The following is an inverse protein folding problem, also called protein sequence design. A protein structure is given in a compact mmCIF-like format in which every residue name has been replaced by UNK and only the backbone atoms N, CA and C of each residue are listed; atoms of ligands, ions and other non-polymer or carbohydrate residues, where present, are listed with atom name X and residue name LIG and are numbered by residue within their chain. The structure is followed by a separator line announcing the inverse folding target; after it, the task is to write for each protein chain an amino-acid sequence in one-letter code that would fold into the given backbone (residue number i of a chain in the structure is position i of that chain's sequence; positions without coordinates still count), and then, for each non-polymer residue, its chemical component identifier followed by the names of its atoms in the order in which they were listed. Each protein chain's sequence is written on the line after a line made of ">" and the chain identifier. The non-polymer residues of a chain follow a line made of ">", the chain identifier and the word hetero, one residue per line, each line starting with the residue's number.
data_IF_756675846442
#
_entry.id   IF_756675846442
#
_cell.length_a   1.000
_cell.length_b   1.000
_cell.length_c   1.000
_cell.angle_alpha   90.00
_cell.angle_beta   90.00
_cell.angle_gamma   90.00
#
_symmetry.space_group_name_H-M   'P 1'
#
loop_
_entity.id
_entity.type
_entity.pdbx_description
1 polymer ?
#
# COMPACT_ATOMS: atom_id res chain seq x y z
N UNK A 1 -9.94 5.84 -33.73
CA UNK A 1 -9.31 4.66 -32.96
C UNK A 1 -9.67 4.22 -31.68
N UNK A 2 -9.78 3.43 -31.56
CA UNK A 2 -9.91 2.34 -30.56
C UNK A 2 -8.69 2.57 -29.20
N UNK A 3 -9.24 3.39 -28.36
CA UNK A 3 -8.35 3.51 -27.35
C UNK A 3 -7.63 2.60 -26.61
N UNK A 4 -6.15 2.70 -26.43
CA UNK A 4 -5.80 1.41 -25.42
C UNK A 4 -6.02 1.84 -23.95
N UNK A 5 -6.42 0.82 -23.62
CA UNK A 5 -6.87 1.11 -22.17
C UNK A 5 -5.69 -0.10 -21.55
N UNK A 6 -4.83 0.50 -20.41
CA UNK A 6 -4.26 -0.38 -19.48
C UNK A 6 -4.36 -0.19 -18.04
N UNK A 7 -3.80 -1.17 -17.24
CA UNK A 7 -3.55 -0.34 -16.00
C UNK A 7 -2.52 -1.27 -15.35
N UNK A 8 -1.77 -0.68 -14.21
CA UNK A 8 -0.79 -1.31 -13.05
C UNK A 8 -1.06 -2.16 -12.78
N UNK A 9 -2.03 -3.36 -12.72
CA UNK A 9 -2.55 -4.30 -12.23
C UNK A 9 -2.30 -3.97 -10.31
N UNK A 10 -2.20 -4.56 -9.22
CA UNK A 10 -2.52 -3.92 -7.95
C UNK A 10 -0.50 -4.02 -7.34
N UNK A 11 -0.20 -2.66 -7.60
CA UNK A 11 0.86 -1.64 -6.81
C UNK A 11 0.62 -2.37 -5.60
N UNK A 12 1.59 -3.01 -4.80
CA UNK A 12 1.89 -3.27 -3.32
C UNK A 12 2.81 -2.62 -2.43
N UNK A 13 2.57 -1.46 -2.22
CA UNK A 13 3.75 -0.03 -1.38
C UNK A 13 4.14 -1.43 0.00
N UNK A 14 5.46 -1.22 0.21
CA UNK A 14 5.27 -1.30 1.12
C UNK A 14 5.44 -0.38 3.07
N UNK A 15 4.30 -0.16 3.40
CA UNK A 15 3.85 1.01 3.75
C UNK A 15 4.62 0.67 5.46
N UNK A 16 5.77 0.84 5.47
CA UNK A 16 6.70 0.61 6.95
C UNK A 16 6.05 0.78 8.00
N UNK A 17 5.47 0.52 8.96
CA UNK A 17 5.29 0.88 10.28
C UNK A 17 6.27 0.97 11.45
N UNK A 18 7.35 2.19 10.72
CA UNK A 18 8.94 1.75 11.12
C UNK A 18 9.41 2.80 12.31
N UNK A 19 8.34 3.24 13.03
CA UNK A 19 8.41 4.60 14.30
C UNK A 19 7.86 3.38 15.38
N UNK A 20 7.58 2.31 15.21
CA UNK A 20 7.27 1.71 16.38
C UNK A 20 7.59 1.60 17.79
N UNK A 21 7.41 2.14 19.10
CA UNK A 21 7.88 1.44 20.01
C UNK A 21 7.58 0.58 20.30
N UNK A 22 8.38 -0.30 20.49
CA UNK A 22 8.35 -1.90 20.58
C UNK A 22 7.54 -1.79 22.37
N UNK A 23 5.70 -2.24 22.11
CA UNK A 23 5.20 -2.63 23.08
C UNK A 23 3.78 -1.92 23.32
N UNK A 24 3.74 -0.82 22.79
CA UNK A 24 2.69 0.14 22.20
C UNK A 24 1.78 -0.21 21.24
N UNK A 25 0.74 -0.79 21.29
CA UNK A 25 -0.84 -0.73 20.06
C UNK A 25 -0.82 0.25 19.52
N UNK A 26 -0.66 1.04 20.18
CA UNK A 26 -1.45 2.86 19.76
C UNK A 26 -0.60 3.43 18.70
N UNK A 27 1.29 3.35 18.74
CA UNK A 27 1.73 3.58 17.88
C UNK A 27 1.69 3.59 16.33
N UNK A 28 1.09 2.40 15.82
CA UNK A 28 0.59 2.05 14.95
C UNK A 28 -0.08 2.89 13.92
N UNK A 29 -0.41 4.05 14.14
CA UNK A 29 -1.29 5.29 13.36
C UNK A 29 -0.64 6.06 13.01
N UNK A 30 -0.64 6.04 11.85
CA UNK A 30 -0.70 7.59 10.83
C UNK A 30 -1.34 8.81 11.25
N UNK A 31 -1.06 10.08 11.47
CA UNK A 31 -1.37 11.11 11.42
C UNK A 31 -1.64 11.95 10.36
N UNK A 32 -2.67 12.80 10.39
CA UNK A 32 -3.17 13.74 9.51
C UNK A 32 -1.53 14.46 8.45
N UNK A 33 -1.79 13.99 7.29
CA UNK A 33 -0.46 14.11 5.94
C UNK A 33 0.69 13.64 6.42
N UNK A 34 0.21 12.32 6.96
CA UNK A 34 2.08 11.57 7.08
C UNK A 34 1.99 10.70 5.92
N UNK A 35 3.13 10.83 5.36
CA UNK A 35 3.41 9.58 4.48
C UNK A 35 3.28 8.17 4.71
N UNK A 36 1.87 7.55 4.18
CA UNK A 36 1.73 6.12 3.84
C UNK A 36 2.62 5.26 3.35
N UNK A 37 3.45 6.11 2.47
CA UNK A 37 4.46 5.24 1.83
C UNK A 37 5.44 5.85 0.71
N UNK A 38 6.88 5.87 0.36
CA UNK A 38 7.47 6.90 -0.56
C UNK A 38 7.61 6.28 -1.99
N UNK A 39 7.77 7.13 -2.56
CA UNK A 39 7.74 6.84 -4.29
C UNK A 39 7.91 5.49 -4.20
N UNK A 40 7.05 4.48 -4.89
CA UNK A 40 7.06 2.99 -5.45
C UNK A 40 7.06 3.19 -7.20
N UNK A 41 8.26 3.22 -7.43
CA UNK A 41 8.43 3.13 -9.20
C UNK A 41 7.18 2.39 -9.77
N UNK A 42 6.45 2.27 -10.90
CA UNK A 42 5.99 1.41 -11.95
C UNK A 42 6.13 2.26 -13.52
N UNK A 43 5.97 0.97 -14.09
CA UNK A 43 6.41 1.10 -15.82
C UNK A 43 4.81 1.36 -16.80
N UNK A 44 4.85 2.27 -17.25
CA UNK A 44 4.34 2.41 -18.02
C UNK A 44 4.77 2.49 -19.71
N UNK A 45 3.55 1.94 -20.88
CA UNK A 45 4.00 2.02 -21.98
C UNK A 45 4.45 3.47 -22.65
N UNK A 46 5.31 3.77 -23.64
CA UNK A 46 5.99 4.86 -24.22
C UNK A 46 4.99 5.51 -24.66
N UNK A 47 5.24 7.21 -24.69
CA UNK A 47 4.28 7.67 -24.86
C UNK A 47 3.21 8.98 -23.76
N UNK A 48 2.30 9.36 -24.15
CA UNK A 48 1.44 10.18 -23.18
C UNK A 48 0.25 9.66 -22.72
N UNK A 49 0.28 8.83 -21.39
CA UNK A 49 -1.38 8.88 -21.20
C UNK A 49 -2.08 9.83 -20.31
N UNK A 50 -3.29 9.21 -20.43
CA UNK A 50 -4.35 9.95 -19.71
C UNK A 50 -4.82 8.88 -18.18
N UNK A 51 -4.48 9.35 -17.19
CA UNK A 51 -4.71 8.49 -15.92
C UNK A 51 -6.56 8.78 -15.88
N UNK A 52 -7.19 7.74 -15.75
CA UNK A 52 -8.66 7.57 -16.13
C UNK A 52 -8.75 7.40 -14.87
N UNK A 53 -8.41 5.98 -14.24
CA UNK A 53 -8.91 5.83 -12.99
C UNK A 53 -7.83 5.52 -12.23
N UNK A 54 -7.97 5.65 -10.33
CA UNK A 54 -7.32 5.02 -9.38
C UNK A 54 -8.10 4.68 -8.34
N UNK A 55 -7.70 2.72 -8.41
CA UNK A 55 -8.46 2.40 -6.98
C UNK A 55 -7.05 1.80 -6.16
N UNK A 56 -8.02 1.73 -4.60
CA UNK A 56 -7.23 1.46 -3.40
C UNK A 56 -7.80 0.25 -2.85
N UNK A 57 -7.13 -0.65 -2.37
CA UNK A 57 -7.93 -1.64 -0.89
C UNK A 57 -6.91 -1.24 0.28
N UNK A 58 -7.75 -0.58 1.33
CA UNK A 58 -7.21 -0.36 2.35
C UNK A 58 -7.66 -1.36 3.35
N UNK A 59 -6.41 -1.65 3.99
CA UNK A 59 -6.62 -2.62 4.97
C UNK A 59 -7.75 -2.20 6.58
N UNK A 60 -8.18 -2.44 7.43
CA UNK A 60 -9.13 -2.00 8.14
C UNK A 60 -8.23 -2.37 9.95
N UNK A 61 -8.55 -1.73 10.75
CA UNK A 61 -7.87 -1.21 12.00
C UNK A 61 -8.62 -2.72 13.01
N UNK A 62 -8.01 -3.91 13.39
CA UNK A 62 -8.41 -4.72 14.23
C UNK A 62 -9.22 -5.27 14.48
N UNK A 63 -9.78 -5.68 12.91
CA UNK A 63 -10.64 -6.76 12.08
C UNK A 63 -12.30 -5.58 12.32
N UNK A 64 -12.11 -4.43 11.66
CA UNK A 64 -12.96 -3.61 11.95
C UNK A 64 -12.99 -2.39 10.72
N UNK A 65 -13.89 -1.64 10.45
CA UNK A 65 -13.66 -0.85 9.12
C UNK A 65 -12.62 0.11 9.30
N UNK A 66 -11.74 0.63 8.85
CA UNK A 66 -10.74 2.03 9.41
C UNK A 66 -12.28 3.29 9.20
N UNK A 67 -11.88 4.11 10.33
CA UNK A 67 -12.31 5.30 10.09
C UNK A 67 -12.34 5.93 8.87
N UNK A 68 -13.51 6.45 7.98
CA UNK A 68 -12.94 7.15 6.89
C UNK A 68 -12.00 8.46 6.77
N UNK A 69 -11.41 8.17 6.23
CA UNK A 69 -10.11 8.97 6.23
C UNK A 69 -9.71 9.05 4.20
N UNK A 70 -9.55 10.88 4.20
CA UNK A 70 -9.25 10.82 2.89
C UNK A 70 -8.18 10.67 2.55
N UNK A 71 -7.44 9.88 1.03
CA UNK A 71 -6.42 9.94 0.87
C UNK A 71 -5.45 10.16 -0.31
N UNK A 72 -4.69 10.72 -0.73
CA UNK A 72 -4.23 11.06 -1.47
C UNK A 72 -2.77 10.48 -2.34
N UNK A 73 -3.04 10.67 -3.50
CA UNK A 73 -1.85 9.53 -4.41
C UNK A 73 -1.26 10.99 -5.19
N UNK A 74 0.45 10.76 -4.71
CA UNK A 74 0.94 12.06 -5.32
C UNK A 74 1.50 11.16 -6.35
N UNK A 75 1.25 11.09 -8.12
CA UNK A 75 2.50 11.33 -9.04
C UNK A 75 3.69 11.93 -9.63
N UNK A 76 4.67 11.58 -9.66
CA UNK A 76 5.96 11.76 -9.84
C UNK A 76 6.55 11.19 -11.57
N UNK A 77 7.31 11.93 -12.01
CA UNK A 77 8.01 11.30 -13.27
C UNK A 77 9.79 11.71 -12.73
N UNK A 78 10.42 10.46 -13.73
CA UNK A 78 11.89 11.34 -13.01
C UNK A 78 12.40 12.39 -14.23
N UNK A 79 13.59 12.85 -13.88
CA UNK A 79 13.72 13.84 -14.67
C UNK A 79 15.31 13.38 -15.13
N UNK A 80 15.53 13.59 -16.38
CA UNK A 80 17.00 13.36 -17.13
C UNK A 80 17.29 11.74 -16.57
N UNK A 81 16.74 10.33 -16.05
CA UNK A 81 16.44 9.56 -15.44
C UNK A 81 16.74 9.26 -13.73
N UNK A 82 16.58 10.95 -13.49
CA UNK A 82 16.79 10.59 -12.36
C UNK A 82 15.06 10.50 -11.37
N UNK A 83 15.39 9.55 -10.35
CA UNK A 83 14.16 9.64 -9.62
C UNK A 83 13.17 10.37 -9.13
N UNK A 84 12.25 11.05 -8.56
CA UNK A 84 12.08 12.04 -7.43
C UNK A 84 12.60 11.80 -6.22
N UNK A 85 13.57 13.03 -5.54
CA UNK A 85 13.82 12.71 -4.38
C UNK A 85 12.50 12.10 -3.08
N UNK A 86 12.86 11.55 -2.23
CA UNK A 86 12.17 11.27 -1.12
C UNK A 86 11.23 12.03 -0.15
N UNK A 87 9.95 11.42 -0.24
CA UNK A 87 9.39 12.78 0.61
C UNK A 87 9.56 12.72 2.19
N UNK A 88 9.65 11.88 2.51
CA UNK A 88 10.59 11.40 3.81
C UNK A 88 10.35 10.16 4.60
N UNK A 89 10.23 10.11 5.55
CA UNK A 89 10.11 8.72 6.19
C UNK A 89 8.71 8.78 6.58
N UNK A 90 8.31 7.80 6.48
CA UNK A 90 6.98 6.81 6.45
C UNK A 90 6.48 7.19 7.74
N UNK A 91 5.19 7.55 8.31
CA UNK A 91 4.61 7.89 9.51
C UNK A 91 5.03 8.80 9.63
N UNK A 92 5.40 10.06 8.97
CA UNK A 92 6.06 11.35 9.51
C UNK A 92 5.35 12.36 8.45
N UNK A 93 4.99 13.50 8.50
CA UNK A 93 4.62 14.35 7.21
C UNK A 93 5.63 14.67 6.80
N UNK A 94 4.90 15.34 5.00
CA UNK A 94 5.98 15.35 4.24
C UNK A 94 6.76 16.65 4.35
N UNK A 95 8.31 16.38 4.65
CA UNK A 95 9.19 17.24 4.64
C UNK A 95 10.42 17.92 3.64
N UNK A 96 10.44 16.70 2.73
CA UNK A 96 11.11 17.56 1.52
C UNK A 96 10.51 18.61 0.89
N UNK A 97 11.64 18.97 -0.14
CA UNK A 97 10.74 20.08 -1.19
C UNK A 97 11.19 19.41 -2.83
N UNK A 98 12.19 18.61 -2.76
CA UNK A 98 13.32 18.38 -3.76
C UNK A 98 12.26 17.44 -5.24
N UNK A 99 11.21 16.92 -4.80
CA UNK A 99 10.46 16.21 -4.95
C UNK A 99 9.52 17.15 -5.89
N UNK A 100 9.19 18.37 -5.80
CA UNK A 100 8.19 19.59 -6.52
C UNK A 100 8.27 19.11 -8.28
N UNK A 101 9.73 19.42 -8.60
CA UNK A 101 9.71 19.83 -10.37
C UNK A 101 9.57 18.25 -10.90
N UNK A 102 9.22 17.48 -10.07
CA UNK A 102 8.77 15.61 -10.22
C UNK A 102 7.39 15.61 -10.53
N UNK A 103 6.64 16.12 -9.97
CA UNK A 103 5.17 16.06 -9.43
C UNK A 103 4.33 16.06 -11.01
N UNK A 104 3.67 15.20 -11.43
CA UNK A 104 2.65 15.11 -12.43
C UNK A 104 1.44 15.23 -11.90
N UNK A 105 0.83 15.80 -10.37
CA UNK A 105 -0.16 15.75 -9.67
C UNK A 105 -0.45 14.70 -9.01
N UNK A 106 -1.68 15.08 -8.51
CA UNK A 106 -2.52 14.39 -7.21
C UNK A 106 -3.73 13.96 -7.69
N UNK A 107 -3.64 12.79 -6.71
CA UNK A 107 -4.85 12.09 -7.07
C UNK A 107 -6.14 12.11 -5.37
N UNK A 108 -6.75 12.92 -5.24
CA UNK A 108 -7.67 12.75 -4.35
C UNK A 108 -8.49 11.51 -4.06
N UNK A 109 -8.25 10.38 -3.01
CA UNK A 109 -9.11 9.69 -2.84
C UNK A 109 -10.26 10.26 -1.47
N UNK A 110 -11.66 10.08 -1.71
CA UNK A 110 -12.46 10.62 -1.19
C UNK A 110 -13.40 9.13 -0.66
N UNK A 111 -12.98 9.15 0.70
CA UNK A 111 -13.60 7.60 0.98
C UNK A 111 -14.91 7.52 2.00
N UNK A 112 -15.72 9.00 2.14
CA UNK A 112 -17.24 9.03 1.71
C UNK A 112 -17.71 8.62 0.61
N UNK A 113 -17.04 8.82 -0.66
CA UNK A 113 -17.72 8.59 -1.86
C UNK A 113 -17.79 7.36 -2.96
N UNK A 114 -16.95 6.50 -2.07
CA UNK A 114 -16.08 5.62 -2.98
C UNK A 114 -16.09 4.36 -2.44
N UNK A 115 -16.93 4.15 -1.67
CA UNK A 115 -16.75 2.72 -0.59
C UNK A 115 -17.38 1.53 -1.42
N UNK A 116 -16.82 0.66 -1.35
CA UNK A 116 -17.39 -0.91 -0.90
C UNK A 116 -16.31 -2.01 -0.12
N UNK A 117 -17.20 -2.48 0.38
CA UNK A 117 -16.41 -3.15 1.94
C UNK A 117 -16.65 -4.42 1.03
N UNK A 118 -15.07 -4.61 1.08
CA UNK A 118 -14.67 -6.18 0.48
C UNK A 118 -14.76 -7.28 1.39
N UNK A 119 -14.66 -6.82 2.84
CA UNK A 119 -14.55 -7.60 3.77
C UNK A 119 -14.57 -6.85 5.24
N UNK A 120 -14.90 -7.46 6.58
CA UNK A 120 -14.91 -6.27 7.72
C UNK A 120 -13.26 -5.59 7.84
N UNK A 121 -12.47 -6.06 6.93
CA UNK A 121 -11.07 -5.93 7.72
C UNK A 121 -10.32 -5.25 6.20
N UNK A 122 -11.14 -4.68 5.22
CA UNK A 122 -10.95 -4.33 3.76
C UNK A 122 -12.01 -3.71 3.01
N UNK A 123 -11.62 -2.46 2.76
CA UNK A 123 -11.98 -1.79 1.74
C UNK A 123 -11.40 -1.36 0.99
N UNK A 124 -12.93 -0.93 -0.56
CA UNK A 124 -12.23 -0.92 -1.80
C UNK A 124 -12.66 0.88 -2.01
N UNK A 125 -11.87 1.01 -2.66
CA UNK A 125 -12.07 2.92 -2.83
C UNK A 125 -11.69 3.17 -4.27
N UNK A 126 -12.31 3.54 -5.41
CA UNK A 126 -12.12 4.28 -6.63
C UNK A 126 -12.61 5.15 -6.83
N UNK A 127 -11.67 6.12 -7.72
CA UNK A 127 -11.94 7.48 -8.05
C UNK A 127 -11.89 7.78 -9.57
N UNK A 128 -13.01 8.21 -9.96
CA UNK A 128 -12.93 7.86 -11.51
C UNK A 128 -12.15 10.08 -11.92
N UNK A 129 -11.05 10.03 -12.82
CA UNK A 129 -10.49 11.58 -12.92
C UNK A 129 -11.47 11.77 -14.43
N UNK A 130 -12.21 11.11 -14.30
CA UNK A 130 -13.02 12.43 -16.06
C UNK A 130 -14.53 12.83 -15.18
N UNK A 131 -14.98 13.47 -14.89
CA UNK A 131 -16.06 14.45 -15.32
C UNK A 131 -16.83 14.27 -14.26
N UNK A 132 -16.84 13.58 -12.85
CA UNK A 132 -18.11 13.15 -12.06
C UNK A 132 -18.41 14.74 -11.63
N UNK A 133 -19.52 15.35 -11.68
CA UNK A 133 -20.30 16.45 -10.95
C UNK A 133 -20.52 15.83 -9.92
N UNK A 134 -19.33 15.82 -9.06
CA UNK A 134 -18.94 15.98 -7.30
C UNK A 134 -18.15 15.96 -7.08
N UNK A 135 -16.70 15.58 -7.54
CA UNK A 135 -15.69 15.74 -7.10
C UNK A 135 -15.35 17.11 -7.39
N UNK A 136 -14.70 17.73 -6.72
CA UNK A 136 -14.11 19.03 -6.58
C UNK A 136 -12.94 18.66 -6.74
N UNK A 137 -12.32 17.63 -6.25
CA UNK A 137 -10.64 17.08 -6.21
C UNK A 137 -10.09 16.68 -7.11
N UNK A 138 -10.84 16.03 -8.37
CA UNK A 138 -10.41 15.11 -9.25
C UNK A 138 -11.37 15.96 -10.59
N UNK A 139 -11.13 17.45 -11.15
CA UNK A 139 -12.01 17.64 -11.93
C UNK A 139 -11.02 17.91 -13.25
N UNK A 140 -9.94 17.03 -13.24
CA UNK A 140 -9.06 16.77 -15.00
C UNK A 140 -8.91 15.19 -14.88
N UNK A 141 -8.62 15.35 -16.23
CA UNK A 141 -7.17 14.33 -17.04
C UNK A 141 -5.97 14.56 -16.37
N UNK A 142 -5.44 13.67 -15.14
CA UNK A 142 -4.19 13.83 -15.66
C UNK A 142 -3.57 13.55 -16.77
N UNK A 143 -2.51 14.08 -17.58
CA UNK A 143 -2.00 13.66 -18.59
C UNK A 143 -0.25 12.94 -17.91
N UNK A 144 -0.10 12.09 -18.00
CA UNK A 144 0.88 11.69 -17.43
C UNK A 144 2.17 11.43 -18.71
N UNK A 145 3.31 12.11 -18.52
CA UNK A 145 4.55 12.15 -19.56
C UNK A 145 5.73 12.04 -18.62
N UNK A 146 6.25 10.63 -19.05
CA UNK A 146 7.46 10.26 -18.24
C UNK A 146 8.63 10.39 -18.68
N UNK A 147 9.85 10.14 -18.38
CA UNK A 147 11.24 10.25 -19.24
C UNK A 147 11.29 8.82 -19.60
N UNK A 148 12.32 8.27 -20.84
CA UNK A 148 12.52 7.28 -21.33
C UNK A 148 12.62 5.85 -20.02
N UNK A 149 13.05 4.85 -19.93
CA UNK A 149 13.60 4.04 -19.04
C UNK A 149 14.12 3.41 -19.75
N UNK A 150 15.41 2.87 -18.80
CA UNK A 150 16.68 1.85 -19.72
C UNK A 150 16.61 0.33 -19.19
N UNK A 151 17.55 -0.42 -19.84
CA UNK A 151 17.93 -1.80 -19.38
C UNK A 151 16.95 -2.38 -20.15
N UNK A 152 16.49 -3.39 -19.14
CA UNK A 152 15.43 -4.45 -19.19
C UNK A 152 14.21 -3.98 -19.52
N UNK A 153 13.93 -2.41 -18.99
CA UNK A 153 12.74 -1.87 -19.14
C UNK A 153 12.72 -0.75 -20.12
N UNK A 154 13.79 -1.28 -21.14
CA UNK A 154 13.63 -0.28 -22.54
C UNK A 154 12.38 -0.39 -23.74
N UNK A 155 11.66 0.95 -23.93
CA UNK A 155 10.48 0.91 -24.59
C UNK A 155 9.39 1.35 -23.48
N UNK A 156 9.53 1.08 -22.06
CA UNK A 156 8.83 1.45 -21.08
C UNK A 156 8.73 2.75 -20.32
N UNK A 157 8.19 4.07 -19.99
CA UNK A 157 8.42 5.20 -19.59
C UNK A 157 8.01 4.65 -17.73
N UNK A 158 8.89 5.33 -17.04
CA UNK A 158 8.72 5.18 -15.36
C UNK A 158 8.15 5.97 -14.89
N UNK A 159 6.87 6.23 -14.22
CA UNK A 159 6.10 6.54 -12.98
C UNK A 159 6.48 6.38 -11.99
N UNK A 160 5.81 7.36 -10.84
CA UNK A 160 6.23 6.67 -9.36
C UNK A 160 4.93 7.38 -8.86
N UNK A 161 4.38 6.60 -7.88
CA UNK A 161 2.84 7.09 -6.75
C UNK A 161 3.92 6.86 -5.58
N UNK A 162 2.83 7.54 -4.43
CA UNK A 162 3.20 7.67 -3.31
C UNK A 162 1.89 7.77 -2.25
N UNK A 163 1.49 7.57 -1.50
CA UNK A 163 0.76 7.94 -0.76
C UNK A 163 0.85 8.77 0.67
N UNK A 164 -0.11 9.90 0.69
CA UNK A 164 -0.36 10.30 1.96
C UNK A 164 -1.69 10.04 2.55
N UNK A 165 -1.73 9.94 4.07
CA UNK A 165 -3.17 10.26 4.66
C UNK A 165 -3.33 11.58 5.13
N UNK A 166 -5.10 11.77 5.21
CA UNK A 166 -5.38 13.20 5.55
C UNK A 166 -6.52 12.73 6.41
N UNK A 167 -6.19 12.15 7.22
CA UNK A 167 -6.23 11.81 8.47
C UNK A 167 -5.54 10.84 9.68
N UNK A 168 -5.92 10.22 10.43
CA UNK A 168 -5.60 9.06 11.41
C UNK A 168 -6.15 7.68 10.72
N UNK A 169 -5.07 6.87 10.25
CA UNK A 169 -5.33 5.99 10.07
C UNK A 169 -4.37 4.60 10.46
N UNK A 170 -4.67 3.68 11.11
CA UNK A 170 -4.05 2.78 11.74
C UNK A 170 -4.14 1.12 10.89
N UNK A 171 -3.25 0.38 11.17
CA UNK A 171 -2.97 -0.74 10.36
C UNK A 171 -2.98 -2.18 10.95
N UNK A 172 -3.23 -2.21 12.38
CA UNK A 172 -3.15 -3.44 13.38
C UNK A 172 -3.98 -3.95 12.73
N UNK A 173 -3.38 -5.22 12.63
CA UNK A 173 -4.66 -6.43 12.43
C UNK A 173 -5.37 -7.37 13.05
N UNK A 174 -5.05 -7.24 14.60
CA UNK A 174 -5.36 -8.26 15.50
C UNK A 174 -5.22 -9.31 15.60
N UNK A 175 -4.52 -10.14 14.69
CA UNK A 175 -4.25 -11.57 14.47
C UNK A 175 -3.03 -11.50 14.91
N UNK A 176 -2.99 -12.00 16.39
CA UNK A 176 -2.17 -12.57 17.00
C UNK A 176 -1.77 -14.11 16.86
N UNK A 177 -0.54 -14.26 17.13
CA UNK A 177 0.17 -15.62 17.57
C UNK A 177 -0.62 -16.38 18.21
N UNK A 178 -0.94 -18.04 18.33
CA UNK A 178 -0.92 -18.57 19.28
C UNK A 178 0.00 -19.88 19.26
N UNK A 179 1.13 -19.78 19.84
CA UNK A 179 1.87 -20.64 19.87
C UNK A 179 2.19 -21.28 20.99
N UNK A 180 2.37 -22.62 21.39
CA UNK A 180 2.53 -23.50 22.44
C UNK A 180 4.03 -23.54 22.35
N UNK A 181 4.90 -22.18 22.68
CA UNK A 181 6.19 -21.49 22.89
C UNK A 181 6.66 -20.70 21.69
N UNK A 182 7.95 -20.73 21.62
CA UNK A 182 8.39 -19.28 21.14
C UNK A 182 8.81 -20.13 19.84
N UNK A 183 8.16 -19.54 18.49
CA UNK A 183 8.98 -19.93 17.10
C UNK A 183 10.21 -19.44 16.70
N UNK A 184 11.10 -20.39 16.58
CA UNK A 184 12.06 -20.05 15.93
C UNK A 184 12.12 -19.56 14.87
N UNK A 185 13.71 -18.56 14.60
CA UNK A 185 13.25 -18.76 12.90
C UNK A 185 14.19 -19.91 12.57
N UNK A 186 13.65 -19.61 10.64
CA UNK A 186 13.76 -21.02 10.47
C UNK A 186 13.59 -20.46 8.62
N UNK A 187 14.63 -21.14 7.83
CA UNK A 187 15.00 -20.83 6.57
C UNK A 187 13.64 -22.14 5.79
N UNK A 188 12.93 -22.90 6.36
CA UNK A 188 11.93 -23.73 5.80
C UNK A 188 10.78 -23.00 5.72
N UNK A 189 9.77 -23.47 5.11
CA UNK A 189 8.40 -23.28 5.14
C UNK A 189 7.86 -23.72 6.50
N UNK A 190 7.22 -22.96 7.23
CA UNK A 190 6.12 -23.14 8.79
C UNK A 190 5.23 -22.48 8.73
N UNK A 191 4.23 -23.10 9.28
CA UNK A 191 2.94 -22.85 9.93
C UNK A 191 2.71 -22.78 11.05
N UNK A 192 2.12 -21.08 11.27
CA UNK A 192 2.33 -20.17 12.01
C UNK A 192 0.87 -20.79 12.51
N UNK A 193 0.13 -20.71 13.85
CA UNK A 193 -0.92 -20.71 13.95
C UNK A 193 -1.10 -19.63 14.69
N UNK A 194 -2.62 -18.81 14.97
CA UNK A 194 -3.06 -17.96 15.21
C UNK A 194 -4.75 -18.14 16.18
N UNK A 195 -4.33 -16.92 17.13
CA UNK A 195 -5.63 -16.95 17.63
C UNK A 195 -6.69 -16.00 16.96
N UNK A 196 -7.77 -16.87 17.21
CA UNK A 196 -9.62 -16.76 16.79
C UNK A 196 -9.19 -17.24 14.83
N UNK A 197 -10.44 -16.88 14.40
CA UNK A 197 -10.85 -17.00 13.31
C UNK A 197 -10.64 -15.95 12.31
N UNK A 198 -9.50 -15.41 12.30
CA UNK A 198 -9.89 -14.12 11.25
C UNK A 198 -8.41 -13.98 10.33
N UNK A 199 -7.07 -15.02 10.23
CA UNK A 199 -6.41 -14.80 9.04
C UNK A 199 -6.91 -14.22 7.85
N UNK A 200 -7.32 -15.36 7.61
CA UNK A 200 -8.04 -15.50 6.09
C UNK A 200 -8.70 -13.90 5.83
N UNK A 201 -9.43 -13.51 6.85
CA UNK A 201 -10.19 -12.12 6.46
C UNK A 201 -9.01 -10.90 6.20
N UNK A 202 -7.59 -11.10 6.51
CA UNK A 202 -6.72 -10.10 6.90
C UNK A 202 -5.95 -9.86 5.88
N UNK A 203 -5.43 -11.63 5.49
CA UNK A 203 -4.41 -11.94 4.72
C UNK A 203 -4.54 -12.49 3.88
N UNK A 204 -3.76 -12.70 2.06
CA UNK A 204 -4.20 -13.44 1.28
C UNK A 204 -2.46 -14.04 0.93
N UNK A 205 -2.33 -15.15 0.28
CA UNK A 205 -1.78 -15.59 0.02
C UNK A 205 -0.79 -14.77 -1.15
N UNK A 206 0.71 -14.81 -1.03
CA UNK A 206 1.50 -13.73 -1.68
C UNK A 206 1.53 -12.76 -0.81
N UNK A 207 1.28 -12.17 0.29
CA UNK A 207 1.08 -11.27 1.15
C UNK A 207 2.34 -11.56 2.19
N UNK A 208 3.69 -10.68 2.22
CA UNK A 208 4.76 -10.57 2.58
C UNK A 208 4.09 -10.32 4.55
N UNK A 209 4.41 -11.09 5.03
CA UNK A 209 4.28 -10.50 6.55
C UNK A 209 5.31 -10.34 7.21
N UNK A 210 5.32 -9.52 8.46
CA UNK A 210 6.04 -9.50 9.34
C UNK A 210 5.83 -9.09 10.87
N UNK A 211 6.37 -9.65 12.02
CA UNK A 211 5.99 -9.21 13.25
C UNK A 211 5.55 -8.00 13.92
N UNK A 212 5.52 -7.40 14.66
CA UNK A 212 4.58 -6.24 15.37
C UNK A 212 5.91 -5.44 15.59
N UNK A 213 7.20 -5.80 15.50
CA UNK A 213 8.71 -5.36 16.08
C UNK A 213 9.47 -5.25 14.64
N UNK A 214 8.88 -5.43 13.62
CA UNK A 214 9.10 -5.34 12.08
C UNK A 214 10.32 -6.01 11.85
N UNK A 215 10.11 -7.20 12.74
CA UNK A 215 10.69 -8.62 12.28
C UNK A 215 10.55 -9.32 11.10
N UNK A 216 10.84 -9.48 9.99
CA UNK A 216 10.48 -10.48 8.71
C UNK A 216 9.89 -11.48 9.32
N UNK A 217 9.05 -11.82 8.74
CA UNK A 217 8.42 -13.57 8.96
C UNK A 217 8.63 -14.26 7.61
N UNK A 218 8.15 -13.68 6.30
CA UNK A 218 8.22 -14.39 5.34
C UNK A 218 6.77 -14.05 4.02
N UNK A 219 6.62 -14.67 3.68
CA UNK A 219 5.74 -15.04 2.00
C UNK A 219 4.98 -15.90 2.69
N UNK A 220 3.76 -15.85 2.82
CA UNK A 220 2.29 -16.51 2.76
C UNK A 220 2.51 -17.86 1.36
N UNK A 221 2.42 -18.64 1.95
CA UNK A 221 2.32 -20.23 0.78
C UNK A 221 1.21 -20.50 0.97
N UNK A 222 0.28 -20.52 2.26
CA UNK A 222 -0.97 -21.39 2.50
C UNK A 222 -1.57 -20.36 3.60
N UNK A 223 -2.92 -20.53 3.51
CA UNK A 223 -3.81 -19.55 4.44
C UNK A 223 -5.07 -20.68 4.77
N UNK A 224 -5.11 -20.65 6.68
CA UNK A 224 -6.44 -20.91 6.65
C UNK A 224 -7.24 -20.14 7.75
N UNK A 225 -8.33 -20.60 8.09
CA UNK A 225 -9.26 -19.09 9.44
C UNK A 225 -8.48 -19.22 10.47
N UNK A 226 -7.45 -20.02 10.60
CA UNK A 226 -6.70 -20.53 12.31
C UNK A 226 -4.93 -20.60 11.68
N UNK A 227 -4.66 -20.60 10.66
CA UNK A 227 -3.08 -21.10 10.46
C UNK A 227 -2.93 -20.34 9.44
N UNK A 228 -1.30 -19.69 8.94
CA UNK A 228 -0.82 -19.08 8.03
C UNK A 228 0.66 -19.86 8.10
N UNK A 229 0.98 -20.42 6.45
CA UNK A 229 2.03 -20.82 6.17
C UNK A 229 2.91 -20.01 5.01
N UNK A 230 4.03 -19.93 5.90
CA UNK A 230 4.83 -19.35 5.05
C UNK A 230 5.95 -19.85 4.46
N UNK A 231 6.69 -19.50 3.89
CA UNK A 231 7.90 -19.66 3.24
C UNK A 231 9.26 -20.44 3.93
N UNK A 232 9.42 -19.02 4.23
CA UNK A 232 10.47 -19.16 5.42
C UNK A 232 9.87 -18.60 6.95
N UNK A 233 10.48 -18.33 8.02
CA UNK A 233 10.09 -17.06 9.25
C UNK A 233 11.78 -16.92 9.44
N UNK A 234 12.13 -15.67 9.07
CA UNK A 234 13.11 -15.11 9.52
C UNK A 234 13.36 -14.42 10.89
N UNK A 235 11.73 -14.30 11.31
CA UNK A 235 12.10 -13.91 12.51
C UNK A 235 12.07 -14.80 13.52
N UNK A 236 12.70 -14.24 15.08
CA UNK A 236 11.89 -15.12 16.49
C UNK A 236 10.68 -14.43 16.93
N UNK A 237 9.68 -15.52 16.91
CA UNK A 237 8.10 -15.08 17.60
C UNK A 237 7.67 -15.50 18.50
N UNK A 238 6.96 -14.91 19.69
CA UNK A 238 6.71 -15.10 20.70
C UNK A 238 5.06 -15.18 20.37
N UNK A 239 4.42 -16.25 21.82
CA UNK A 239 2.93 -16.37 21.61
C UNK A 239 2.61 -14.78 21.78
N UNK A 240 0.87 -14.78 21.64
CA UNK A 240 0.57 -13.27 21.16
C UNK A 240 1.37 -12.24 20.49
N UNK A 241 2.64 -12.71 20.06
CA UNK A 241 2.94 -11.43 18.54
C UNK A 241 1.68 -10.97 17.65
N UNK A 242 1.44 -9.82 17.31
CA UNK A 242 0.80 -9.21 16.17
C UNK A 242 1.19 -9.72 14.78
N UNK A 243 0.71 -10.19 13.86
CA UNK A 243 1.30 -10.52 12.59
C UNK A 243 1.14 -9.31 11.66
N UNK A 244 1.29 -8.41 11.01
CA UNK A 244 1.25 -7.60 10.32
C UNK A 244 1.45 -7.97 8.82
N UNK A 245 1.03 -7.06 7.62
CA UNK A 245 1.44 -7.15 6.31
C UNK A 245 2.22 -6.31 5.87
N UNK A 246 2.98 -6.02 5.54
CA UNK A 246 3.87 -5.24 4.85
C UNK A 246 3.32 -4.18 3.70
N UNK A 247 2.47 -4.43 3.24
CA UNK A 247 1.37 -3.42 2.18
C UNK A 247 -0.05 -3.70 2.48
N UNK A 248 -0.01 -2.99 3.83
CA UNK A 248 -1.61 -2.43 4.11
C UNK A 248 -2.96 -1.76 2.80
N UNK A 249 -2.07 -1.47 2.17
CA UNK A 249 -2.23 -0.04 1.15
C UNK A 249 -2.24 -1.01 -0.22
N UNK A 250 -2.88 -1.48 -1.20
CA UNK A 250 -2.79 -1.78 -2.73
C UNK A 250 -3.21 -0.85 -3.13
N UNK A 251 -2.82 -0.67 -4.17
CA UNK A 251 -2.65 0.82 -5.50
C UNK A 251 -3.03 -0.14 -7.07
N UNK A 252 -3.80 0.49 -7.64
CA UNK A 252 -4.17 0.13 -9.10
C UNK A 252 -4.57 1.53 -9.97
N UNK A 253 -3.77 1.57 -11.05
CA UNK A 253 -3.82 2.71 -11.38
C UNK A 253 -4.45 2.40 -13.32
N UNK A 254 -5.20 3.24 -13.27
CA UNK A 254 -5.72 2.99 -15.23
C UNK A 254 -5.61 3.96 -16.03
N UNK A 255 -5.24 3.54 -17.55
CA UNK A 255 -4.93 3.95 -18.06
C UNK A 255 -5.57 4.51 -19.44
N UNK A 256 -5.81 5.61 -20.43
CA UNK A 256 -5.64 5.69 -21.51
C UNK A 256 -4.77 6.39 -22.37
N UNK A 257 -3.95 5.25 -23.23
CA UNK A 257 -3.19 5.66 -24.60
C UNK A 257 -3.59 6.44 -25.72
#
# INVERSE_FOLDING_TARGET
>A
MKGKYFDTGWLKPITPVTNQIVNDKSDLAFADKDILFDWLAFDVPRGTHKLVSASLIHQGNHGARQAETDQQLWLARSIDGVAPPSLGTPNVAVSGTGHRKHMLGIVHIDQTQATGDLSPFNQFYSTAMAGSAGSLNNSGSLVIESAPNSGSSAGFDRVYVAGITMGAVNFSTNVLLNQAGNQGATTTTTTLTVNGAAATKVFEVGDVIQAMDLAAIGTITALTTTSITVDLCEAALEDDDEILTTSPIKVKLAFEA
#
